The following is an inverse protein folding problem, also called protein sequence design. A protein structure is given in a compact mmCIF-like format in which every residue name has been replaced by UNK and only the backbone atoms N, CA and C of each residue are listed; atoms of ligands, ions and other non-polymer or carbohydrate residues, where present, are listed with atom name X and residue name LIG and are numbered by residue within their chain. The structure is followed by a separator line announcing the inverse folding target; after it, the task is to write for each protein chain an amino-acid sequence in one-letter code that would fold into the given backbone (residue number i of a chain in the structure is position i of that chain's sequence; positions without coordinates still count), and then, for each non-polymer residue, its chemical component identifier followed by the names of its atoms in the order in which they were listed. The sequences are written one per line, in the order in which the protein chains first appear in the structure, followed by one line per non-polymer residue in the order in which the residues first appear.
data_IF_732492290531
#
_entry.id   IF_732492290531
#
_cell.length_a   1.000
_cell.length_b   1.000
_cell.length_c   1.000
_cell.angle_alpha   90.00
_cell.angle_beta   90.00
_cell.angle_gamma   90.00
#
_symmetry.space_group_name_H-M   'P 1'
#
loop_
_entity.id
_entity.type
_entity.pdbx_description
1 polymer ?
#
# COMPACT_ATOMS: atom_id res chain seq x y z
N UNK A 1 -20.72 -10.98 42.36
CA UNK A 1 -19.18 -10.67 41.40
C UNK A 1 -20.27 -11.13 39.82
N UNK A 2 -19.99 -9.53 39.26
CA UNK A 2 -20.96 -9.79 37.73
C UNK A 2 -19.58 -9.91 36.95
N UNK A 3 -19.51 -10.98 35.94
CA UNK A 3 -18.20 -11.09 35.17
C UNK A 3 -18.78 -10.44 33.95
N UNK A 4 -18.80 -9.16 33.40
CA UNK A 4 -18.67 -8.48 32.34
C UNK A 4 -17.42 -8.45 31.69
N UNK A 5 -18.03 -10.23 30.99
CA UNK A 5 -17.11 -10.16 29.55
C UNK A 5 -17.30 -9.45 28.86
N UNK A 6 -16.55 -8.02 28.85
CA UNK A 6 -16.51 -6.77 27.61
C UNK A 6 -15.63 -8.42 26.45
N UNK A 7 -16.54 -8.41 25.81
CA UNK A 7 -15.47 -8.58 23.97
C UNK A 7 -14.30 -7.47 23.47
N UNK A 8 -13.28 -7.49 24.08
CA UNK A 8 -12.72 -6.61 23.07
C UNK A 8 -12.51 -7.41 22.22
N UNK A 9 -12.88 -7.33 20.80
CA UNK A 9 -12.27 -7.77 19.55
C UNK A 9 -11.03 -7.52 19.26
N UNK A 10 -10.11 -7.96 20.02
CA UNK A 10 -8.55 -8.41 19.64
C UNK A 10 -8.34 -8.05 17.90
N UNK A 11 -8.63 -6.77 17.26
CA UNK A 11 -8.41 -6.57 16.32
C UNK A 11 -6.68 -7.03 15.85
N UNK A 12 -6.49 -8.30 15.62
CA UNK A 12 -5.49 -8.74 15.08
C UNK A 12 -4.37 -7.45 14.36
N UNK A 13 -3.15 -7.02 15.78
CA UNK A 13 -2.48 -6.00 14.75
C UNK A 13 -1.86 -7.20 13.89
N UNK A 14 -2.62 -6.97 12.27
CA UNK A 14 -1.81 -7.40 11.23
C UNK A 14 -0.51 -5.95 11.54
N UNK A 15 0.34 -6.13 11.84
CA UNK A 15 2.02 -5.76 11.62
C UNK A 15 2.26 -6.97 10.42
N UNK A 16 2.20 -6.54 9.21
CA UNK A 16 2.07 -6.95 8.09
C UNK A 16 3.93 -5.42 8.37
N UNK A 17 4.70 -6.38 8.32
CA UNK A 17 6.07 -5.42 8.63
C UNK A 17 6.20 -5.11 7.11
N UNK A 18 5.62 -4.60 6.10
CA UNK A 18 5.62 -4.46 4.95
C UNK A 18 7.30 -3.96 4.58
N UNK A 19 7.66 -5.25 4.09
CA UNK A 19 9.12 -5.10 3.10
C UNK A 19 8.96 -4.56 1.76
N UNK A 20 9.26 -3.42 2.06
CA UNK A 20 9.86 -1.95 1.30
C UNK A 20 10.74 -2.63 0.21
N UNK A 21 11.47 -3.31 0.70
CA UNK A 21 12.44 -3.76 0.10
C UNK A 21 12.32 -5.32 -0.59
N UNK A 22 11.16 -5.55 -0.96
CA UNK A 22 10.53 -6.20 -2.03
C UNK A 22 9.86 -5.17 -2.78
N UNK A 23 9.56 -3.70 -3.38
CA UNK A 23 9.26 -3.26 -4.28
C UNK A 23 10.75 -3.18 -5.05
N UNK A 24 10.41 -3.53 -6.39
CA UNK A 24 11.52 -3.39 -7.29
C UNK A 24 11.50 -1.70 -7.56
N UNK A 25 13.27 -1.91 -7.80
CA UNK A 25 13.83 -0.50 -7.67
C UNK A 25 13.59 1.01 -8.94
N UNK A 26 12.98 0.36 -10.21
CA UNK A 26 12.17 0.92 -10.89
C UNK A 26 10.97 1.63 -10.53
N UNK A 27 10.82 1.14 -9.42
CA UNK A 27 9.08 1.81 -9.25
C UNK A 27 9.04 2.51 -7.79
N UNK A 28 10.59 2.65 -6.99
CA UNK A 28 10.51 3.21 -5.93
C UNK A 28 10.72 4.43 -6.40
N UNK A 29 11.11 5.33 -6.98
CA UNK A 29 10.59 6.82 -7.60
C UNK A 29 8.96 7.04 -7.41
N UNK A 30 8.42 6.38 -8.26
CA UNK A 30 7.50 6.37 -8.79
C UNK A 30 6.46 6.81 -7.58
N UNK A 31 6.44 5.74 -6.19
CA UNK A 31 5.77 5.98 -5.10
C UNK A 31 6.38 7.19 -4.06
N UNK A 32 7.70 7.61 -4.45
CA UNK A 32 8.50 9.08 -3.69
C UNK A 32 7.38 10.24 -4.63
N UNK A 33 7.79 10.11 -5.85
CA UNK A 33 7.74 11.58 -6.69
C UNK A 33 5.81 11.91 -7.13
N UNK A 34 5.13 10.74 -6.90
CA UNK A 34 3.74 10.83 -6.99
C UNK A 34 3.17 10.50 -5.40
N UNK A 35 3.91 10.47 -4.62
CA UNK A 35 3.25 10.86 -2.75
C UNK A 35 2.37 11.81 -3.05
N UNK A 36 2.38 13.47 -3.23
CA UNK A 36 2.02 14.45 -3.01
C UNK A 36 0.95 14.04 -3.24
N UNK A 37 0.07 13.55 -4.21
CA UNK A 37 -1.42 13.05 -4.35
C UNK A 37 -1.40 12.47 -3.89
N UNK A 38 -1.49 11.68 -2.73
CA UNK A 38 -1.85 10.32 -2.34
C UNK A 38 -2.97 11.32 -0.85
N UNK A 39 -2.48 11.93 -0.64
CA UNK A 39 -3.38 13.03 0.36
C UNK A 39 -2.48 12.77 2.02
N UNK A 40 -1.76 11.76 2.03
CA UNK A 40 -1.12 10.81 3.17
C UNK A 40 0.04 11.74 3.65
N UNK A 41 -0.07 11.21 5.33
CA UNK A 41 0.91 11.75 5.98
C UNK A 41 2.49 11.53 6.06
N UNK A 42 2.19 10.18 5.35
CA UNK A 42 3.66 9.20 5.42
C UNK A 42 3.70 8.60 4.33
N UNK A 43 4.61 7.96 3.94
CA UNK A 43 4.97 7.55 2.67
C UNK A 43 4.65 6.17 3.10
N UNK A 44 5.18 5.61 3.82
CA UNK A 44 4.52 4.25 4.64
C UNK A 44 3.14 3.99 5.30
N UNK A 45 2.32 5.00 5.33
CA UNK A 45 1.10 4.83 5.89
C UNK A 45 -0.05 4.01 5.00
N UNK A 46 0.44 2.79 4.59
CA UNK A 46 -0.27 2.13 3.58
C UNK A 46 -1.68 2.13 3.47
N UNK A 47 -2.17 1.99 4.62
CA UNK A 47 -3.95 2.14 4.58
C UNK A 47 -4.50 3.57 3.70
N UNK A 48 -3.57 4.48 4.11
CA UNK A 48 -3.85 5.79 3.53
C UNK A 48 -3.52 5.73 1.98
N UNK A 49 -2.57 5.11 1.62
CA UNK A 49 -2.06 5.10 0.15
C UNK A 49 -2.76 3.93 -0.50
N UNK A 50 -2.95 3.46 -0.11
CA UNK A 50 -3.96 2.17 -0.66
C UNK A 50 -5.76 2.61 -1.00
N UNK A 51 -5.68 3.90 0.10
CA UNK A 51 -7.28 4.46 -0.25
C UNK A 51 -7.00 5.91 -0.42
N UNK A 52 -5.89 5.78 -1.55
CA UNK A 52 -5.82 7.09 -1.85
C UNK A 52 -6.43 7.70 -2.95
N UNK A 53 -6.74 8.85 -3.60
CA UNK A 53 -7.35 9.18 -4.51
C UNK A 53 -7.27 8.89 -6.04
N UNK A 54 -7.53 8.36 -6.73
CA UNK A 54 -7.82 7.99 -7.92
C UNK A 54 -6.63 8.66 -9.12
N UNK A 55 -6.00 10.07 -8.72
CA UNK A 55 -5.38 10.55 -9.70
C UNK A 55 -3.94 9.85 -9.15
N UNK A 56 -3.72 9.84 -7.83
CA UNK A 56 -2.51 9.13 -7.38
C UNK A 56 -2.43 7.75 -7.95
N UNK A 57 -2.91 6.75 -7.95
CA UNK A 57 -3.20 5.59 -8.30
C UNK A 57 -2.81 5.38 -10.09
N UNK A 58 -3.60 6.91 -10.72
CA UNK A 58 -3.18 6.89 -12.21
C UNK A 58 -2.05 7.21 -11.94
N UNK A 59 -1.61 8.29 -11.53
CA UNK A 59 0.22 8.78 -11.59
C UNK A 59 1.29 7.65 -11.45
N UNK A 60 0.57 6.78 -10.19
CA UNK A 60 1.45 5.30 -10.14
C UNK A 60 1.62 4.54 -11.34
N UNK A 61 0.47 4.08 -11.60
CA UNK A 61 0.09 3.28 -13.12
C UNK A 61 1.34 3.80 -14.39
N UNK A 62 0.44 4.92 -14.57
CA UNK A 62 1.87 5.64 -15.76
C UNK A 62 2.97 5.39 -15.25
N UNK A 63 3.72 5.76 -14.37
CA UNK A 63 5.10 5.52 -13.65
C UNK A 63 5.25 4.73 -13.71
N UNK A 64 5.00 3.71 -13.37
CA UNK A 64 5.35 2.08 -13.48
C UNK A 64 5.59 1.71 -14.77
N UNK A 65 4.54 1.84 -15.61
CA UNK A 65 4.92 1.61 -16.97
C UNK A 65 5.72 1.89 -17.90
N UNK A 66 5.94 3.63 -17.45
CA UNK A 66 7.21 3.96 -17.93
C UNK A 66 8.24 3.61 -17.43
N UNK A 67 8.73 3.53 -16.51
CA UNK A 67 10.08 3.00 -15.76
C UNK A 67 10.17 1.57 -15.30
N UNK A 68 9.35 0.36 -15.74
CA UNK A 68 9.55 -0.97 -15.18
C UNK A 68 9.01 -1.41 -16.64
N UNK A 69 10.06 -2.80 -16.62
CA UNK A 69 9.90 -3.79 -17.50
C UNK A 69 8.46 -4.54 -16.89
N UNK A 70 8.27 -5.63 -17.85
CA UNK A 70 7.07 -6.56 -17.40
C UNK A 70 7.19 -7.28 -16.17
N UNK A 71 8.08 -7.58 -15.49
CA UNK A 71 8.75 -8.30 -14.68
C UNK A 71 8.52 -7.11 -13.36
N UNK A 72 9.34 -6.24 -13.63
CA UNK A 72 9.17 -5.22 -12.56
C UNK A 72 7.81 -4.92 -12.65
N UNK A 73 6.59 -4.34 -13.68
CA UNK A 73 5.44 -4.19 -13.09
C UNK A 73 4.73 -5.10 -12.70
N UNK A 74 4.76 -6.29 -13.08
CA UNK A 74 3.83 -7.65 -12.14
C UNK A 74 4.39 -7.43 -10.77
N UNK A 75 5.71 -7.18 -10.51
CA UNK A 75 6.26 -7.42 -8.98
C UNK A 75 5.99 -6.53 -8.45
N UNK A 76 5.19 -5.44 -9.04
CA UNK A 76 5.19 -4.03 -8.10
C UNK A 76 3.26 -4.19 -7.84
N UNK A 77 2.81 -4.84 -9.47
CA UNK A 77 1.35 -4.73 -8.92
C UNK A 77 0.97 -5.78 -7.61
N UNK A 78 1.95 -6.56 -7.93
CA UNK A 78 1.64 -8.06 -7.06
C UNK A 78 2.22 -7.82 -5.18
N UNK A 79 2.91 -6.91 -4.94
CA UNK A 79 3.63 -6.13 -4.28
C UNK A 79 2.84 -5.02 -3.81
N UNK A 80 1.99 -4.15 -4.45
CA UNK A 80 1.17 -2.84 -3.85
C UNK A 80 -0.31 -3.67 -3.37
N UNK A 81 -0.53 -4.65 -4.22
CA UNK A 81 -1.72 -5.80 -3.90
C UNK A 81 -1.89 -6.71 -2.54
N UNK A 82 -0.65 -7.38 -2.87
CA UNK A 82 -0.95 -7.78 -1.32
C UNK A 82 -0.25 -6.86 0.67
N UNK A 83 0.20 -5.68 -0.08
CA UNK A 83 0.53 -4.76 0.61
C UNK A 83 -0.62 -3.99 1.27
N UNK A 84 -2.09 -3.95 0.15
CA UNK A 84 -3.16 -3.12 0.45
C UNK A 84 -3.94 -4.28 0.90
N UNK A 85 -4.50 -5.35 0.93
CA UNK A 85 -4.74 -6.45 1.16
C UNK A 85 -4.22 -6.69 2.80
N UNK A 86 -3.23 -6.53 3.24
CA UNK A 86 -2.84 -6.70 4.84
C UNK A 86 -3.04 -5.41 5.39
N UNK A 87 -3.71 -4.69 4.84
CA UNK A 87 -4.57 -3.28 5.32
C UNK A 87 -5.90 -3.17 4.98
N UNK A 88 -6.53 -3.80 4.50
CA UNK A 88 -8.05 -4.15 4.66
C UNK A 88 -8.76 -2.89 3.94
N UNK A 89 -7.22 -2.96 2.66
CA UNK A 89 -7.69 -1.91 1.51
C UNK A 89 -7.80 -2.49 0.58
N UNK A 90 -8.77 -2.71 -0.66
CA UNK A 90 -8.44 -3.83 -1.79
C UNK A 90 -7.40 -2.27 -2.36
N UNK A 91 -6.57 -2.77 -3.30
CA UNK A 91 -5.88 -1.94 -4.60
C UNK A 91 -6.48 -2.29 -5.77
N UNK A 92 -6.77 -1.07 -6.33
CA UNK A 92 -7.91 -1.42 -7.78
C UNK A 92 -7.34 -1.75 -8.46
#
# INVERSE_FOLDING_TARGET
MQLKLTLFSALAALAAAQDVSKIPDCSLNCFVDNFPLSGCKDLVDFKCSCAAPKAYQDAMANCIVGHCDNDGIVATVNWVSATCASVGVPWP
#
